data_IF_784144819166
#
_entry.id   IF_784144819166
#
_cell.length_a   1.000
_cell.length_b   1.000
_cell.length_c   1.000
_cell.angle_alpha   90.00
_cell.angle_beta   90.00
_cell.angle_gamma   90.00
#
_symmetry.space_group_name_H-M   'P 1'
#
loop_
_entity.id
_entity.type
_entity.pdbx_description
1 polymer ?
#
# COMPACT_ATOMS: atom_id res chain seq x y z
N UNK A 1 11.09 -0.97 -14.85
CA UNK A 1 11.30 0.76 -14.80
C UNK A 1 9.51 0.89 -14.13
N UNK A 2 9.95 2.28 -13.03
CA UNK A 2 8.84 2.52 -12.24
C UNK A 2 7.77 3.01 -13.29
N UNK A 3 6.54 3.23 -13.27
CA UNK A 3 5.38 3.70 -14.11
C UNK A 3 4.19 3.91 -13.58
N UNK A 4 3.98 3.69 -12.27
CA UNK A 4 2.45 4.30 -11.76
C UNK A 4 2.86 4.09 -10.27
N UNK A 5 2.86 5.34 -9.74
CA UNK A 5 2.32 6.10 -7.96
C UNK A 5 1.04 6.21 -8.17
N UNK A 6 0.80 5.42 -7.25
CA UNK A 6 -0.39 4.83 -6.61
C UNK A 6 -0.77 5.96 -5.33
N UNK A 7 -2.20 6.47 -5.53
CA UNK A 7 -2.91 7.29 -4.72
C UNK A 7 -3.50 5.95 -3.12
N UNK A 8 -3.50 6.56 -2.07
CA UNK A 8 -4.36 5.63 -0.33
C UNK A 8 -4.93 5.02 -1.17
N UNK A 9 -6.49 5.72 -1.94
CA UNK A 9 -7.70 4.95 -2.30
C UNK A 9 -7.83 3.93 -2.82
N UNK A 10 -6.65 3.67 -3.61
CA UNK A 10 -6.56 2.63 -4.57
C UNK A 10 -5.45 1.26 -4.01
N UNK A 11 -4.82 1.94 -3.08
CA UNK A 11 -3.47 0.68 -2.12
C UNK A 11 -4.94 0.67 -1.37
N UNK A 12 -5.75 1.27 -0.51
CA UNK A 12 -7.03 0.68 0.41
C UNK A 12 -7.88 -0.29 -0.60
N UNK A 13 -8.44 0.03 -1.74
CA UNK A 13 -9.15 -1.06 -2.42
C UNK A 13 -8.39 -2.10 -2.51
N UNK A 14 -7.17 -2.12 -3.23
CA UNK A 14 -6.26 -3.37 -3.37
C UNK A 14 -6.08 -4.33 -1.85
N UNK A 15 -5.91 -3.52 -0.69
CA UNK A 15 -5.90 -4.59 0.50
C UNK A 15 -7.01 -5.24 0.56
N UNK A 16 -8.21 -4.28 0.85
CA UNK A 16 -9.97 -4.73 0.79
C UNK A 16 -10.26 -6.01 -0.27
N UNK A 17 -9.58 -6.27 -0.98
CA UNK A 17 -9.74 -7.41 -2.57
C UNK A 17 -10.98 -6.73 -3.09
N UNK A 18 -11.39 -5.16 -3.37
CA UNK A 18 -12.36 -4.61 -3.75
C UNK A 18 -12.22 -3.50 -4.10
N UNK A 19 -12.75 -2.89 -5.92
CA UNK A 19 -13.45 -4.38 -6.74
C UNK A 19 -11.88 -5.16 -7.04
N UNK A 20 -12.45 -6.28 -7.66
CA UNK A 20 -11.63 -7.24 -7.88
C UNK A 20 -10.99 -6.94 -9.05
N UNK A 21 -11.37 -5.71 -10.29
CA UNK A 21 -10.54 -5.75 -11.49
C UNK A 21 -9.24 -4.45 -10.85
N UNK A 22 -9.29 -4.10 -10.11
CA UNK A 22 -8.47 -3.27 -9.57
C UNK A 22 -7.00 -4.52 -8.40
N UNK A 23 -7.74 -5.77 -8.10
CA UNK A 23 -6.38 -6.40 -7.74
C UNK A 23 -5.67 -7.20 -9.18
N UNK A 24 -6.70 -7.23 -10.20
CA UNK A 24 -6.10 -8.13 -11.49
C UNK A 24 -4.81 -6.86 -12.29
N UNK A 25 -5.60 -5.64 -11.94
CA UNK A 25 -4.67 -4.50 -12.94
C UNK A 25 -3.50 -4.68 -11.86
N UNK A 26 -3.19 -4.49 -10.13
CA UNK A 26 -2.24 -4.44 -9.30
C UNK A 26 -1.31 -5.64 -9.79
N UNK A 27 -2.10 -6.71 -10.01
CA UNK A 27 -0.75 -8.03 -10.07
C UNK A 27 -0.38 -7.65 -11.26
N UNK A 28 -1.02 -7.36 -12.42
CA UNK A 28 -0.38 -7.17 -13.86
C UNK A 28 0.60 -6.39 -13.73
N UNK A 29 1.03 -5.22 -12.89
CA UNK A 29 1.72 -3.95 -12.68
C UNK A 29 2.66 -4.26 -11.95
N UNK A 30 2.61 -5.37 -10.96
CA UNK A 30 3.98 -5.57 -10.12
C UNK A 30 5.27 -5.40 -10.78
N UNK A 31 5.89 -4.63 -9.30
CA UNK A 31 7.29 -4.20 -9.75
C UNK A 31 7.00 -2.61 -11.07
N UNK A 32 6.28 -2.95 -11.49
CA UNK A 32 6.42 -0.79 -12.09
C UNK A 32 5.80 0.21 -11.05
N UNK A 33 5.08 -0.60 -9.79
CA UNK A 33 4.70 0.44 -8.97
C UNK A 33 5.45 0.83 -7.67
N UNK A 34 4.82 2.09 -7.37
CA UNK A 34 5.41 3.01 -5.77
C UNK A 34 4.72 3.52 -5.41
N UNK A 35 4.37 3.74 -4.32
CA UNK A 35 3.90 4.96 -3.40
C UNK A 35 4.47 5.73 -2.57
N UNK A 36 4.21 7.23 -2.21
CA UNK A 36 4.65 8.06 -2.00
C UNK A 36 4.58 7.79 -0.36
N UNK A 37 5.81 8.45 -0.12
CA UNK A 37 5.89 8.59 1.26
C UNK A 37 4.65 8.87 2.21
N UNK A 38 4.01 10.10 2.12
CA UNK A 38 2.89 10.83 2.56
C UNK A 38 1.46 9.78 2.05
N UNK A 39 1.48 8.97 1.27
CA UNK A 39 0.38 7.61 0.83
C UNK A 39 1.13 6.77 2.30
N UNK A 40 1.78 6.17 2.85
CA UNK A 40 2.14 5.64 3.33
C UNK A 40 1.97 5.70 5.07
N UNK A 41 2.24 7.17 4.93
CA UNK A 41 1.59 7.64 6.24
C UNK A 41 0.19 8.15 6.68
N UNK A 42 -0.49 8.36 5.43
CA UNK A 42 -1.94 8.30 5.59
C UNK A 42 -2.39 7.17 5.82
N UNK A 43 -1.85 5.63 5.26
CA UNK A 43 -2.29 4.27 5.50
C UNK A 43 -2.04 3.79 7.25
N UNK A 44 -0.68 4.37 7.42
CA UNK A 44 -0.42 4.08 9.14
C UNK A 44 -1.65 4.88 10.12
N UNK A 45 -1.65 6.37 9.73
CA UNK A 45 -2.38 6.95 10.14
C UNK A 45 -3.97 6.41 10.40
N UNK A 46 -4.31 6.28 8.97
CA UNK A 46 -5.57 5.39 9.51
C UNK A 46 -6.08 3.84 10.00
N UNK A 47 -4.95 3.30 10.38
CA UNK A 47 -4.66 1.81 10.81
C UNK A 47 -4.59 1.98 11.95
N UNK A 48 -3.91 3.12 12.64
CA UNK A 48 -3.66 3.69 13.89
C UNK A 48 -5.18 4.10 14.52
N UNK A 49 -6.20 4.59 14.19
CA UNK A 49 -7.32 5.31 14.00
C UNK A 49 -8.21 3.88 14.04
N UNK A 50 -8.15 2.68 13.57
CA UNK A 50 -9.10 1.71 13.10
C UNK A 50 -9.28 0.65 14.65
N UNK A 51 -10.53 -0.19 14.64
CA UNK A 51 -10.75 -1.02 15.53
C UNK A 51 -9.47 -1.98 15.51
N UNK A 52 -9.03 -2.48 14.42
CA UNK A 52 -8.00 -3.19 14.18
C UNK A 52 -6.62 -2.62 13.76
N UNK A 53 -6.14 -2.19 14.93
CA UNK A 53 -4.95 -1.15 14.83
C UNK A 53 -3.52 -2.37 14.76
N UNK A 54 -3.13 -3.83 14.89
CA UNK A 54 -2.09 -4.10 14.98
C UNK A 54 -2.46 -5.18 13.82
N UNK A 55 -3.38 -5.47 13.54
CA UNK A 55 -3.63 -6.47 12.01
C UNK A 55 -3.76 -5.52 11.15
N UNK A 56 -4.12 -4.35 11.06
CA UNK A 56 -4.10 -3.18 9.76
C UNK A 56 -2.46 -2.87 9.67
N UNK A 57 -1.61 -2.77 10.88
CA UNK A 57 -0.47 -2.33 10.59
C UNK A 57 0.68 -3.17 9.70
N UNK A 58 0.65 -4.91 10.24
CA UNK A 58 0.89 -5.72 9.77
C UNK A 58 0.54 -5.89 8.90
N UNK A 59 -0.65 -5.77 7.88
CA UNK A 59 -1.07 -6.15 6.66
C UNK A 59 -0.57 -4.94 5.68
N UNK A 60 -0.45 -3.39 6.02
CA UNK A 60 0.21 -2.46 5.62
C UNK A 60 1.63 -3.32 5.10
N UNK A 61 2.42 -3.32 6.10
CA UNK A 61 3.95 -3.33 6.14
C UNK A 61 4.17 -4.71 5.35
N UNK A 62 3.07 -5.91 5.27
CA UNK A 62 3.66 -7.11 4.27
C UNK A 62 3.30 -6.42 2.77
N UNK A 63 2.57 -5.34 2.71
CA UNK A 63 1.92 -5.14 1.41
C UNK A 63 2.79 -4.47 0.97
N UNK A 64 3.20 -3.22 1.77
CA UNK A 64 4.68 -2.56 1.04
C UNK A 64 6.02 -3.13 0.85
N UNK A 65 6.45 -3.69 1.78
CA UNK A 65 7.53 -5.10 1.82
C UNK A 65 7.98 -5.42 0.15
N UNK A 66 6.54 -6.35 0.30
CA UNK A 66 6.06 -7.07 -1.26
C UNK A 66 5.92 -6.50 -2.58
N UNK A 67 4.89 -5.95 -2.30
CA UNK A 67 4.59 -4.58 -3.94
C UNK A 67 5.06 -3.67 -4.59
N UNK A 68 5.79 -2.69 -3.66
CA UNK A 68 5.69 -1.81 -3.80
C UNK A 68 7.29 -1.10 -3.49
N UNK A 69 8.10 -0.59 -4.67
CA UNK A 69 9.22 0.75 -4.00
C UNK A 69 8.64 1.67 -3.29
N UNK A 70 9.11 1.70 -2.03
CA UNK A 70 8.98 3.00 -1.33
C UNK A 70 10.03 4.14 -2.14
N UNK A 71 9.48 5.37 -2.70
CA UNK A 71 9.83 6.42 -3.20
C UNK A 71 10.56 7.32 -1.62
N UNK A 72 11.76 7.50 -0.99
CA UNK A 72 12.04 8.34 0.03
C UNK A 72 11.92 7.80 1.16
N UNK A 73 11.50 6.63 2.06
CA UNK A 73 11.22 6.12 3.57
C UNK A 73 11.68 4.96 3.77
N UNK A 74 12.75 4.89 4.62
CA UNK A 74 13.29 3.32 4.88
C UNK A 74 12.60 3.15 6.28
N UNK A 75 11.71 2.55 6.71
CA UNK A 75 11.37 2.15 7.85
C UNK A 75 12.16 1.75 8.36
N UNK A 76 12.93 2.42 9.40
CA UNK A 76 13.89 1.56 10.45
C UNK A 76 12.82 1.21 11.49
N UNK A 77 13.09 -0.40 12.09
CA UNK A 77 12.53 -0.45 13.49
C UNK A 77 12.87 0.32 14.54
#
# INVERSE_FOLDING_TARGET
>A
MLKYLLNTNIVIYTMKNRPQQVKRRFQKHEGEMCISAATLGELVFGAEHSQQVERNLTDIEALVTRHFITAGFQIHP
#
